data_IF_172360882260
#
_entry.id   IF_172360882260
#
_cell.length_a   1.000
_cell.length_b   1.000
_cell.length_c   1.000
_cell.angle_alpha   90.00
_cell.angle_beta   90.00
_cell.angle_gamma   90.00
#
_symmetry.space_group_name_H-M   'P 1'
#
loop_
_entity.id
_entity.type
_entity.pdbx_description
1 polymer ?
#
# COMPACT_ATOMS: atom_id res chain seq x y z
N UNK A 1 -14.94 -12.68 15.56
CA UNK A 1 -14.74 -12.74 14.07
C UNK A 1 -13.54 -12.05 14.41
N UNK A 2 -11.55 -12.28 14.58
CA UNK A 2 -10.89 -11.26 14.70
C UNK A 2 -10.47 -10.91 13.09
N UNK A 3 -11.39 -10.08 12.72
CA UNK A 3 -10.55 -9.71 10.98
C UNK A 3 -9.76 -8.53 11.05
N UNK A 4 -8.66 -9.03 11.16
CA UNK A 4 -7.57 -8.03 10.97
C UNK A 4 -7.57 -7.16 10.01
N UNK A 5 -8.02 -5.91 10.34
CA UNK A 5 -7.55 -4.98 8.97
C UNK A 5 -6.32 -4.93 8.03
N UNK A 6 -6.59 -4.64 6.90
CA UNK A 6 -5.47 -4.13 6.64
C UNK A 6 -4.57 -2.93 7.09
N UNK A 7 -3.40 -2.20 7.31
CA UNK A 7 -3.49 -1.43 7.74
C UNK A 7 -2.29 -0.66 6.70
N UNK A 8 -2.69 0.78 6.46
CA UNK A 8 -1.63 1.68 5.55
C UNK A 8 -1.48 2.87 6.00
N UNK A 9 0.01 3.37 6.34
CA UNK A 9 0.33 4.41 7.12
C UNK A 9 0.00 4.59 8.83
N UNK A 10 -0.26 3.70 8.90
CA UNK A 10 -1.03 3.77 10.52
C UNK A 10 -2.06 3.42 11.01
N UNK A 11 -3.15 3.27 9.29
CA UNK A 11 -4.59 3.56 9.80
C UNK A 11 -5.43 2.18 9.33
N UNK A 12 -6.31 1.73 10.19
CA UNK A 12 -6.95 0.88 9.77
C UNK A 12 -8.05 1.29 8.33
N UNK A 13 -7.74 0.58 7.11
CA UNK A 13 -8.28 0.75 5.93
C UNK A 13 -8.97 -0.71 4.98
N UNK A 14 -10.25 -0.53 4.75
CA UNK A 14 -11.01 -1.45 4.14
C UNK A 14 -10.57 -2.05 2.85
N UNK A 15 -9.31 -1.72 2.19
CA UNK A 15 -8.73 -2.16 1.43
C UNK A 15 -8.57 -3.93 1.03
N UNK A 16 -8.81 -4.91 2.01
CA UNK A 16 -8.48 -5.99 1.58
C UNK A 16 -9.39 -6.27 -0.04
N UNK A 17 -8.35 -7.24 -0.73
CA UNK A 17 -9.13 -7.52 -2.19
C UNK A 17 -8.93 -6.20 -3.13
N UNK A 18 -8.51 -5.26 -2.76
CA UNK A 18 -7.95 -4.41 -3.68
C UNK A 18 -6.58 -4.91 -4.05
N UNK A 19 -6.22 -4.74 -5.46
CA UNK A 19 -4.53 -4.41 -5.79
C UNK A 19 -4.23 -3.09 -5.28
N UNK A 20 -2.76 -3.02 -4.70
CA UNK A 20 -2.08 -1.59 -4.92
C UNK A 20 -2.60 -0.90 -5.57
N UNK A 21 -2.68 -0.65 -6.72
CA UNK A 21 -2.79 0.05 -7.45
C UNK A 21 -4.22 0.78 -7.43
N UNK A 22 -5.17 -0.21 -7.34
CA UNK A 22 -6.73 0.34 -7.02
C UNK A 22 -6.56 1.13 -5.55
N UNK A 23 -5.87 0.64 -4.53
CA UNK A 23 -6.07 1.17 -3.43
C UNK A 23 -5.44 3.09 -3.43
N UNK A 24 -4.36 3.10 -4.22
CA UNK A 24 -3.78 4.04 -4.24
C UNK A 24 -4.25 5.40 -5.31
N UNK A 25 -4.64 4.43 -6.34
CA UNK A 25 -5.92 5.56 -7.25
C UNK A 25 -7.08 6.27 -6.53
N UNK A 26 -7.67 5.29 -5.87
CA UNK A 26 -8.96 5.67 -4.96
C UNK A 26 -8.23 7.21 -3.87
N UNK A 27 -7.28 6.51 -2.99
CA UNK A 27 -6.19 7.50 -1.92
C UNK A 27 -5.95 8.88 -2.42
N UNK A 28 -6.17 9.07 -3.99
CA UNK A 28 -5.21 9.61 -4.55
C UNK A 28 -3.87 10.18 -4.78
N UNK A 29 -3.37 8.90 -4.69
CA UNK A 29 -1.53 8.81 -4.98
C UNK A 29 -1.31 9.13 -6.16
N UNK A 30 -0.35 10.04 -6.20
CA UNK A 30 0.92 9.97 -7.14
C UNK A 30 1.53 9.25 -6.88
N UNK A 31 1.74 7.80 -7.88
CA UNK A 31 2.50 6.58 -7.65
C UNK A 31 4.43 6.92 -8.37
N UNK A 32 4.03 8.26 -9.62
CA UNK A 32 5.46 8.68 -9.65
C UNK A 32 6.12 9.19 -8.67
N UNK A 33 5.87 9.56 -7.26
CA UNK A 33 6.55 10.07 -6.06
C UNK A 33 6.44 9.39 -5.06
N UNK A 34 5.60 8.23 -5.31
CA UNK A 34 5.82 7.39 -3.50
C UNK A 34 6.64 6.04 -4.12
N UNK A 35 6.89 5.19 -2.84
CA UNK A 35 7.15 4.00 -2.82
C UNK A 35 6.11 3.10 -2.14
N UNK A 36 6.16 2.04 -2.11
CA UNK A 36 4.82 1.24 -1.09
C UNK A 36 5.82 -0.28 -0.19
N UNK A 37 5.68 -0.14 0.55
CA UNK A 37 6.46 -1.57 1.57
C UNK A 37 4.98 -2.26 1.93
N UNK A 38 5.18 -3.25 1.77
CA UNK A 38 4.11 -4.53 2.00
C UNK A 38 4.86 -5.37 3.27
N UNK A 39 4.23 -5.43 4.48
CA UNK A 39 5.15 -6.50 5.24
C UNK A 39 6.62 -6.20 5.63
N UNK A 40 6.98 -5.02 5.46
CA UNK A 40 8.45 -4.65 5.45
C UNK A 40 9.48 -4.82 4.25
N UNK A 41 8.22 -5.35 2.81
CA UNK A 41 9.19 -5.48 1.83
C UNK A 41 8.22 -4.50 0.79
N UNK A 42 9.70 -3.89 0.06
CA UNK A 42 9.34 -2.95 -1.20
C UNK A 42 8.51 -3.55 -2.30
N UNK A 43 7.31 -3.31 -2.83
CA UNK A 43 6.45 -3.71 -3.91
C UNK A 43 7.47 -2.88 -5.01
N UNK A 44 8.03 -3.57 -6.13
CA UNK A 44 7.90 -2.93 -7.68
C UNK A 44 7.00 -2.27 -7.85
N UNK A 45 6.89 -0.97 -8.38
CA UNK A 45 6.02 -0.61 -9.15
C UNK A 45 5.34 -1.21 -10.07
N UNK A 46 5.89 -1.69 -10.64
CA UNK A 46 5.19 -3.02 -12.17
C UNK A 46 4.19 -4.00 -11.75
N UNK A 47 4.27 -4.07 -10.08
CA UNK A 47 3.93 -5.18 -9.26
C UNK A 47 2.41 -4.43 -8.72
N UNK A 48 2.42 -3.18 -8.97
CA UNK A 48 1.06 -2.60 -8.07
C UNK A 48 -0.21 -2.93 -8.15
N UNK A 49 -0.17 -3.17 -9.83
CA UNK A 49 -2.02 -3.55 -10.58
C UNK A 49 -1.85 -5.40 -9.83
N UNK A 50 -0.92 -5.99 -9.89
CA UNK A 50 -0.72 -7.09 -9.25
C UNK A 50 -0.88 -7.68 -8.31
N UNK A 51 -0.70 -7.08 -7.05
CA UNK A 51 -0.41 -7.66 -5.66
C UNK A 51 -1.70 -6.81 -4.93
N UNK A 52 -2.22 -8.08 -4.94
CA UNK A 52 -3.87 -7.87 -3.75
C UNK A 52 -3.49 -7.86 -2.41
N UNK A 53 -3.96 -6.61 -1.89
CA UNK A 53 -4.17 -6.20 -0.43
C UNK A 53 -4.80 -7.32 0.46
N UNK A 54 -4.53 -8.10 1.46
CA UNK A 54 -4.88 -8.86 2.42
C UNK A 54 -4.92 -9.01 3.56
N UNK A 55 -6.31 -9.11 4.81
CA UNK A 55 -6.32 -8.71 5.11
C UNK A 55 -5.48 -9.02 6.34
N UNK A 56 -4.90 -8.42 7.25
CA UNK A 56 -3.80 -8.06 7.87
C UNK A 56 -2.22 -7.43 7.69
N UNK A 57 -2.41 -7.13 6.44
CA UNK A 57 -1.22 -6.19 5.90
C UNK A 57 -0.79 -5.19 6.75
N UNK A 58 0.21 -5.02 6.69
CA UNK A 58 1.18 -3.55 6.86
C UNK A 58 1.20 -2.61 5.77
N UNK A 59 1.17 -1.94 5.28
CA UNK A 59 1.40 -1.00 4.28
C UNK A 59 1.90 -0.06 4.47
N UNK A 60 2.92 0.80 4.05
CA UNK A 60 3.73 1.91 3.80
C UNK A 60 3.87 2.46 2.53
N UNK A 61 3.07 3.97 2.55
CA UNK A 61 3.57 4.73 1.28
C UNK A 61 4.01 6.00 1.61
N UNK A 62 4.81 6.02 1.63
CA UNK A 62 6.26 6.71 1.30
C UNK A 62 6.39 7.41 0.35
N UNK A 63 6.94 9.09 0.52
CA UNK A 63 7.71 9.87 -0.19
C UNK A 63 8.88 9.66 -0.77
N UNK A 64 10.03 9.12 -1.41
CA UNK A 64 11.02 9.83 -1.49
C UNK A 64 11.64 11.11 -0.76
N UNK A 65 11.90 11.06 0.29
CA UNK A 65 12.87 12.33 0.55
C UNK A 65 14.08 11.98 -0.32
N UNK A 66 14.38 12.95 -0.87
CA UNK A 66 15.67 13.43 -2.22
C UNK A 66 16.47 13.44 -0.85
N UNK A 67 17.71 12.74 -0.84
CA UNK A 67 18.81 12.58 -0.38
C UNK A 67 19.77 12.47 -0.66
N UNK A 68 20.65 14.53 -0.79
CA UNK A 68 21.94 14.92 -1.43
C UNK A 68 21.26 15.24 -2.19
#
# INVERSE_FOLDING_TARGET
MNSNPVKINGENVAAAGMTIAEYLASANYDTKRIAVERNLEIVPKSKYAEVVLEAGDVVEVVNFVGGG
#
